data_IF_073227225422
#
_entry.id   IF_073227225422
#
_cell.length_a   1.000
_cell.length_b   1.000
_cell.length_c   1.000
_cell.angle_alpha   90.00
_cell.angle_beta   90.00
_cell.angle_gamma   90.00
#
_symmetry.space_group_name_H-M   'P 1'
#
loop_
_entity.id
_entity.type
_entity.pdbx_description
1 polymer ?
#
# COMPACT_ATOMS: atom_id res chain seq x y z
N UNK A 1 20.13 -3.49 8.02
CA UNK A 1 19.08 -3.26 6.93
C UNK A 1 17.91 -3.68 7.02
N UNK A 2 16.50 -3.32 6.92
CA UNK A 2 15.23 -3.46 7.67
C UNK A 2 14.94 -4.80 7.80
N UNK A 3 14.86 -5.16 6.58
CA UNK A 3 14.78 -6.41 5.86
C UNK A 3 15.28 -7.92 6.75
N UNK A 4 16.72 -7.95 7.59
CA UNK A 4 17.38 -8.68 8.08
C UNK A 4 17.54 -8.63 9.49
N UNK A 5 16.73 -7.31 10.10
CA UNK A 5 16.37 -6.82 11.27
C UNK A 5 14.89 -7.41 11.63
N UNK A 6 13.41 -7.39 10.85
CA UNK A 6 12.43 -7.79 11.37
C UNK A 6 12.23 -8.92 10.28
N UNK A 7 12.64 -9.52 9.84
CA UNK A 7 13.22 -11.02 8.66
C UNK A 7 11.84 -10.79 8.14
N UNK A 8 11.48 -9.58 6.92
CA UNK A 8 10.64 -9.55 6.13
C UNK A 8 10.61 -10.30 5.02
N UNK A 9 9.64 -10.89 4.28
CA UNK A 9 9.82 -11.81 3.59
C UNK A 9 8.89 -10.79 2.09
N UNK A 10 7.99 -9.54 2.52
CA UNK A 10 7.35 -8.93 1.48
C UNK A 10 7.55 -7.20 1.82
N UNK A 11 7.31 -6.57 0.89
CA UNK A 11 8.04 -5.01 0.96
C UNK A 11 7.13 -4.36 -0.02
N UNK A 12 6.41 -3.35 -0.04
CA UNK A 12 5.66 -2.73 -0.78
C UNK A 12 7.00 -1.49 -0.59
N UNK A 13 7.08 -0.42 -1.55
CA UNK A 13 8.06 0.66 -1.45
C UNK A 13 7.10 1.76 -2.06
N UNK A 14 7.30 2.89 -1.48
CA UNK A 14 6.20 3.93 -2.32
C UNK A 14 7.32 5.05 -2.56
N UNK A 15 6.84 6.01 -3.72
CA UNK A 15 7.60 7.15 -4.52
C UNK A 15 9.29 6.46 -4.49
N UNK A 16 9.46 5.45 -5.64
CA UNK A 16 11.08 5.30 -5.23
C UNK A 16 11.58 6.32 -6.16
N UNK A 17 10.89 7.30 -6.77
CA UNK A 17 11.51 8.77 -7.53
C UNK A 17 13.21 7.89 -9.21
N UNK A 18 12.98 6.44 -8.94
CA UNK A 18 13.94 5.92 -9.40
C UNK A 18 13.90 5.75 -10.73
N UNK A 19 14.89 6.18 -11.74
CA UNK A 19 14.46 6.43 -13.52
C UNK A 19 14.70 4.74 -13.47
N UNK A 20 14.57 4.34 -15.51
CA UNK A 20 14.42 3.05 -15.44
C UNK A 20 16.35 2.61 -15.91
N UNK A 21 16.90 3.45 -15.95
CA UNK A 21 18.24 3.31 -16.04
C UNK A 21 19.09 2.93 -14.81
N UNK A 22 18.40 3.17 -13.68
CA UNK A 22 19.07 2.82 -12.63
C UNK A 22 18.10 1.35 -11.60
N UNK A 23 17.15 1.02 -11.98
CA UNK A 23 16.58 0.21 -11.72
C UNK A 23 17.54 -1.69 -11.32
N UNK A 24 18.13 -1.90 -12.69
CA UNK A 24 18.89 -2.79 -12.14
C UNK A 24 19.78 -2.89 -10.97
N UNK A 25 20.26 -1.80 -11.09
CA UNK A 25 21.22 -1.20 -9.74
C UNK A 25 20.54 -1.50 -8.37
N UNK A 26 19.48 -0.62 -8.47
CA UNK A 26 18.52 -0.76 -7.23
C UNK A 26 18.39 -2.07 -7.02
N UNK A 27 17.54 -2.83 -7.85
CA UNK A 27 16.98 -4.00 -7.37
C UNK A 27 18.66 -5.17 -6.60
N UNK A 28 19.44 -5.15 -7.70
CA UNK A 28 20.65 -6.06 -7.08
C UNK A 28 21.36 -5.74 -5.70
N UNK A 29 21.22 -4.41 -5.42
CA UNK A 29 21.77 -3.71 -4.11
C UNK A 29 20.78 -3.60 -2.80
N UNK A 30 19.53 -3.34 -3.34
CA UNK A 30 17.99 -3.52 -2.08
C UNK A 30 18.44 -5.12 -1.58
N UNK A 31 17.80 -6.19 -2.51
CA UNK A 31 18.03 -7.59 -2.22
C UNK A 31 18.21 -8.46 -2.70
N UNK A 32 19.18 -9.02 -2.91
CA UNK A 32 19.47 -10.08 -4.17
C UNK A 32 18.59 -11.23 -3.63
N UNK A 33 18.17 -11.47 -5.01
CA UNK A 33 17.62 -12.62 -4.89
C UNK A 33 16.14 -12.70 -4.67
N UNK A 34 15.33 -11.58 -4.72
CA UNK A 34 14.13 -11.28 -4.59
C UNK A 34 13.15 -10.54 -5.85
N UNK A 35 12.00 -11.34 -5.96
CA UNK A 35 11.53 -10.80 -7.07
C UNK A 35 11.07 -9.61 -6.79
N UNK A 36 10.70 -8.94 -7.88
CA UNK A 36 10.21 -7.96 -7.53
C UNK A 36 8.76 -7.30 -8.91
N UNK A 37 7.95 -6.49 -8.74
CA UNK A 37 7.17 -5.93 -9.40
C UNK A 37 7.12 -4.60 -9.59
N UNK A 38 7.63 -4.37 -10.77
CA UNK A 38 7.12 -3.01 -10.74
C UNK A 38 5.73 -2.13 -12.17
N UNK A 39 5.04 -1.60 -11.82
CA UNK A 39 4.38 -0.96 -12.54
C UNK A 39 4.90 -0.08 -13.41
N UNK A 40 4.92 -0.35 -14.77
CA UNK A 40 5.63 0.58 -15.79
C UNK A 40 4.26 0.34 -17.17
N UNK A 41 4.18 1.05 -17.58
CA UNK A 41 4.83 2.76 -17.62
C UNK A 41 3.66 3.66 -17.84
N UNK A 42 3.11 3.76 -16.50
CA UNK A 42 2.61 5.11 -16.41
C UNK A 42 3.76 6.23 -15.81
N UNK A 43 3.62 7.29 -16.39
CA UNK A 43 4.60 8.33 -15.44
C UNK A 43 4.35 8.43 -14.34
N UNK A 44 4.92 8.55 -13.15
CA UNK A 44 4.53 8.01 -11.63
C UNK A 44 4.03 7.06 -11.14
N UNK A 45 4.72 5.71 -11.68
CA UNK A 45 4.65 4.72 -11.38
C UNK A 45 5.02 4.97 -9.73
N UNK A 46 4.56 4.23 -8.64
CA UNK A 46 4.62 4.76 -7.22
C UNK A 46 4.59 3.70 -6.63
N UNK A 47 4.44 2.85 -6.95
CA UNK A 47 4.34 1.36 -6.49
C UNK A 47 4.92 0.29 -6.42
N UNK A 48 6.06 -0.18 -5.84
CA UNK A 48 6.71 -1.09 -5.82
C UNK A 48 6.67 -2.86 -5.36
N UNK A 49 7.10 -3.71 -5.65
CA UNK A 49 6.35 -4.75 -4.84
C UNK A 49 7.99 -5.90 -4.56
N UNK A 50 8.57 -5.95 -3.65
CA UNK A 50 9.51 -6.96 -3.72
C UNK A 50 8.88 -8.33 -2.63
N UNK A 51 9.76 -9.31 -3.02
CA UNK A 51 9.49 -10.62 -2.10
C UNK A 51 10.19 -11.36 -1.89
N UNK A 52 11.06 -11.98 -1.56
CA UNK A 52 11.71 -13.42 -1.13
C UNK A 52 10.59 -14.59 -1.78
N UNK A 53 11.09 -14.81 -3.18
CA UNK A 53 10.50 -16.26 -3.94
C UNK A 53 11.03 -17.47 -3.32
N UNK A 54 11.70 -17.50 -2.36
CA UNK A 54 12.03 -19.00 -1.77
C UNK A 54 11.16 -19.22 -0.44
N UNK A 55 10.62 -17.96 -0.17
CA UNK A 55 9.50 -18.27 1.39
C UNK A 55 7.67 -17.61 0.18
N UNK A 56 7.88 -16.98 -0.56
CA UNK A 56 6.65 -16.49 -0.89
C UNK A 56 6.49 -16.71 -2.27
N UNK A 57 5.10 -16.85 -2.73
CA UNK A 57 4.45 -16.91 -3.65
C UNK A 57 3.60 -15.87 -3.97
N UNK A 58 3.52 -14.75 -4.90
CA UNK A 58 3.03 -13.76 -5.31
C UNK A 58 2.28 -13.74 -6.45
N UNK A 59 0.85 -13.37 -6.35
CA UNK A 59 0.39 -13.24 -7.53
C UNK A 59 -0.47 -11.71 -7.35
N UNK A 60 -0.03 -11.25 -8.48
CA UNK A 60 -0.77 -10.06 -8.96
C UNK A 60 -2.32 -9.98 -9.68
N UNK A 61 -2.98 -9.78 -8.77
CA UNK A 61 -4.38 -9.47 -9.31
C UNK A 61 -5.02 -8.69 -9.81
N UNK A 62 -4.16 -7.66 -9.30
CA UNK A 62 -4.96 -6.08 -10.00
C UNK A 62 -4.47 -4.99 -9.49
N UNK A 63 -4.56 -4.20 -10.83
CA UNK A 63 -3.64 -2.83 -10.35
C UNK A 63 -4.03 -1.50 -10.97
N UNK A 64 -4.27 -0.62 -10.36
CA UNK A 64 -3.73 0.46 -10.60
C UNK A 64 -3.08 2.09 -10.04
N UNK A 65 -3.40 3.11 -10.92
CA UNK A 65 -2.90 4.14 -10.30
C UNK A 65 -2.55 4.73 -8.88
N UNK A 66 -3.28 3.78 -7.82
CA UNK A 66 -3.14 4.27 -6.86
C UNK A 66 -3.01 2.84 -5.51
N UNK A 67 -2.69 1.71 -6.39
CA UNK A 67 -2.69 0.79 -5.40
C UNK A 67 -2.06 -0.68 -5.95
N UNK A 68 -1.42 -1.54 -5.81
CA UNK A 68 -1.16 -2.95 -6.46
C UNK A 68 -2.18 -4.10 -5.05
N UNK A 69 -3.19 -4.60 -5.87
CA UNK A 69 -3.50 -5.83 -5.21
C UNK A 69 -3.16 -7.19 -5.48
N UNK A 70 -2.88 -7.75 -4.51
CA UNK A 70 -1.93 -8.93 -4.86
C UNK A 70 -2.87 -10.42 -3.77
N UNK A 71 -2.54 -11.60 -4.17
CA UNK A 71 -2.62 -12.80 -2.93
C UNK A 71 -1.11 -12.89 -2.64
N UNK A 72 -0.92 -13.40 -1.37
CA UNK A 72 0.14 -14.05 -1.34
C UNK A 72 0.23 -14.91 -0.26
N UNK A 73 1.04 -16.18 -1.12
CA UNK A 73 0.87 -17.14 -0.20
C UNK A 73 2.39 -18.07 0.12
N UNK A 74 2.41 -18.27 1.52
CA UNK A 74 3.40 -18.40 2.26
C UNK A 74 3.96 -20.25 1.75
N UNK A 75 4.98 -20.19 1.17
CA UNK A 75 5.38 -21.74 0.02
C UNK A 75 5.15 -23.07 1.57
N UNK A 76 5.93 -22.70 2.76
CA UNK A 76 6.52 -23.80 3.96
C UNK A 76 4.82 -24.06 4.95
N UNK A 77 3.89 -23.03 4.85
CA UNK A 77 2.27 -23.38 5.85
C UNK A 77 1.22 -23.38 4.41
N UNK A 78 1.50 -23.14 3.21
CA UNK A 78 0.65 -23.42 2.23
C UNK A 78 -0.41 -22.14 2.73
N UNK A 79 -0.22 -21.46 3.33
CA UNK A 79 -1.87 -20.17 3.95
C UNK A 79 -1.42 -18.92 3.02
N UNK A 80 -2.68 -18.51 2.87
CA UNK A 80 -2.44 -17.33 1.98
C UNK A 80 -3.60 -16.04 2.43
N UNK A 81 -2.81 -15.31 1.88
CA UNK A 81 -3.83 -13.85 2.45
C UNK A 81 -3.63 -12.78 1.47
N UNK A 82 -4.40 -11.90 0.95
CA UNK A 82 -4.48 -10.87 0.63
C UNK A 82 -3.89 -9.95 0.77
N UNK A 83 -3.24 -8.96 -0.06
CA UNK A 83 -2.57 -7.78 0.13
C UNK A 83 -2.90 -6.72 -0.47
N UNK A 84 -3.19 -5.44 -0.39
CA UNK A 84 -3.34 -4.16 -1.09
C UNK A 84 -2.76 -3.28 -0.70
N UNK A 85 -1.67 -2.74 -1.54
CA UNK A 85 -0.76 -1.86 -1.02
C UNK A 85 -1.25 -0.29 -1.58
N UNK A 86 -1.32 0.58 -1.06
CA UNK A 86 -1.77 1.60 -1.88
C UNK A 86 -0.78 3.07 -1.54
N UNK A 87 -0.59 3.93 -3.21
CA UNK A 87 -0.61 4.87 -2.67
C UNK A 87 -1.15 5.79 -3.08
N UNK A 88 -2.49 6.49 -2.20
CA UNK A 88 -3.54 7.38 -2.92
C UNK A 88 -3.26 8.48 -3.65
N UNK A 89 -4.14 9.17 -4.08
CA UNK A 89 -3.62 10.32 -5.02
C UNK A 89 -4.10 11.91 -3.75
N UNK A 90 -3.25 12.52 -4.28
CA UNK A 90 -3.54 13.57 -3.44
C UNK A 90 -4.32 14.84 -3.89
N UNK A 91 -4.86 14.61 -4.72
CA UNK A 91 -6.03 14.89 -5.64
C UNK A 91 -7.65 14.22 -4.58
N UNK A 92 -8.39 15.13 -4.53
CA UNK A 92 -9.23 14.32 -3.84
C UNK A 92 -10.47 13.22 -4.26
N UNK A 93 -10.73 14.39 -5.79
CA UNK A 93 -11.82 13.39 -6.43
C UNK A 93 -10.88 12.30 -6.81
N UNK A 94 -9.62 12.07 -7.29
CA UNK A 94 -8.96 11.04 -7.84
C UNK A 94 -9.17 9.96 -6.86
N UNK A 95 -8.63 10.25 -5.54
CA UNK A 95 -8.69 9.55 -4.45
C UNK A 95 -10.39 8.77 -4.26
N UNK A 96 -11.66 9.60 -4.63
CA UNK A 96 -12.56 8.27 -4.17
C UNK A 96 -12.68 6.98 -5.09
N UNK A 97 -12.10 6.95 -6.29
CA UNK A 97 -12.09 5.76 -6.98
C UNK A 97 -11.29 4.60 -6.41
N UNK A 98 -10.34 4.48 -5.28
CA UNK A 98 -9.30 4.33 -3.93
C UNK A 98 -10.83 3.74 -3.43
N UNK A 99 -11.46 4.28 -3.07
CA UNK A 99 -12.39 3.88 -1.69
C UNK A 99 -13.73 2.97 -2.16
N UNK A 100 -13.82 3.55 -3.58
CA UNK A 100 -14.57 2.23 -4.41
C UNK A 100 -14.21 1.35 -4.34
N UNK A 101 -13.10 0.98 -4.83
CA UNK A 101 -12.43 -0.03 -5.39
C UNK A 101 -11.77 -0.85 -3.46
N UNK A 102 -12.20 -0.30 -2.68
CA UNK A 102 -11.73 -0.96 -1.35
C UNK A 102 -12.80 -1.48 -0.88
N UNK A 103 -13.79 -0.97 -1.29
CA UNK A 103 -15.21 -1.50 -0.79
C UNK A 103 -15.50 -2.68 -1.71
N UNK A 104 -15.24 -2.47 -2.83
CA UNK A 104 -15.64 -4.05 -3.77
C UNK A 104 -14.92 -5.02 -3.32
N UNK A 105 -13.72 -4.92 -3.30
CA UNK A 105 -12.29 -5.66 -2.63
C UNK A 105 -13.09 -6.90 -1.38
N UNK A 106 -13.30 -5.32 -0.49
CA UNK A 106 -13.93 -6.23 0.69
C UNK A 106 -15.12 -7.43 0.72
N UNK A 107 -15.49 -7.09 -0.94
CA UNK A 107 -16.90 -8.12 -1.15
C UNK A 107 -16.04 -9.33 -1.92
N UNK A 108 -15.11 -9.25 -2.32
CA UNK A 108 -14.27 -10.44 -3.37
C UNK A 108 -13.42 -11.12 -2.26
N UNK A 109 -12.94 -10.45 -1.10
CA UNK A 109 -11.90 -11.28 -0.36
C UNK A 109 -12.53 -12.15 1.03
N UNK A 110 -13.58 -12.62 1.04
CA UNK A 110 -13.93 -12.95 2.13
C UNK A 110 -13.38 -13.82 2.77
N UNK A 111 -13.27 -14.85 1.59
CA UNK A 111 -12.62 -16.15 1.89
C UNK A 111 -10.68 -16.13 2.48
N UNK A 112 -10.46 -15.21 2.90
CA UNK A 112 -8.79 -15.02 3.67
C UNK A 112 -8.76 -13.84 3.92
N UNK A 113 -7.93 -13.70 5.25
CA UNK A 113 -7.07 -12.79 5.51
C UNK A 113 -6.86 -11.68 4.60
N UNK A 114 -7.58 -10.28 4.66
CA UNK A 114 -7.03 -9.22 3.82
C UNK A 114 -6.06 -7.95 4.55
N UNK A 115 -5.04 -7.60 4.75
CA UNK A 115 -4.14 -6.63 4.65
C UNK A 115 -4.33 -5.68 3.59
N UNK A 116 -4.19 -3.94 4.09
CA UNK A 116 -4.45 -3.28 3.67
C UNK A 116 -3.16 -2.01 4.15
N UNK A 117 -2.42 -1.70 3.15
CA UNK A 117 -1.61 -0.80 3.80
C UNK A 117 -0.62 -0.32 2.84
N UNK A 118 -0.16 1.14 3.39
CA UNK A 118 0.57 1.89 2.35
C UNK A 118 0.30 3.41 2.76
N UNK A 119 0.28 4.34 1.71
CA UNK A 119 -0.21 5.97 2.35
C UNK A 119 -1.29 6.41 1.42
N UNK A 120 -2.31 6.18 2.07
CA UNK A 120 -3.87 6.89 1.80
C UNK A 120 -3.57 8.16 1.20
N UNK A 121 -2.69 9.06 1.61
CA UNK A 121 -3.32 10.53 1.61
C UNK A 121 -4.26 10.92 1.92
N UNK A 122 -5.10 10.27 3.00
CA UNK A 122 -6.00 10.76 3.56
C UNK A 122 -5.75 10.72 5.08
N UNK A 123 -6.39 11.60 5.98
CA UNK A 123 -6.08 11.97 7.35
C UNK A 123 -7.46 11.11 7.98
N UNK A 124 -7.33 10.28 9.41
CA UNK A 124 -7.80 9.74 10.07
C UNK A 124 -8.74 10.70 11.03
N UNK A 125 -8.10 11.79 11.81
CA UNK A 125 -8.25 12.71 12.45
C UNK A 125 -7.85 14.03 12.08
N UNK A 126 -8.83 15.30 13.23
CA UNK A 126 -8.78 16.66 12.48
C UNK A 126 -7.57 16.97 13.44
N UNK A 127 -7.26 16.27 14.15
CA UNK A 127 -5.76 16.72 15.40
C UNK A 127 -4.45 16.75 14.68
N UNK A 128 -4.40 15.99 13.48
CA UNK A 128 -3.46 16.30 12.22
C UNK A 128 -3.60 17.61 11.85
N UNK A 129 -4.16 18.35 11.43
CA UNK A 129 -4.19 20.01 10.89
C UNK A 129 -4.28 21.22 12.26
N UNK A 130 -3.52 21.83 12.08
CA UNK A 130 -3.95 23.70 12.43
C UNK A 130 -4.96 24.09 11.27
N UNK A 131 -6.01 24.09 11.60
CA UNK A 131 -7.10 25.29 11.12
C UNK A 131 -8.04 23.79 10.19
N UNK A 132 -9.05 24.09 10.58
CA UNK A 132 -9.62 22.91 9.90
C UNK A 132 -11.26 23.77 8.85
N UNK A 133 -10.63 23.55 7.27
CA UNK A 133 -11.33 24.17 6.33
C UNK A 133 -12.58 23.11 6.24
N UNK A 134 -13.77 22.90 5.46
CA UNK A 134 -15.09 22.50 5.30
C UNK A 134 -14.60 21.12 4.82
N UNK A 135 -13.50 21.44 3.86
CA UNK A 135 -13.14 20.33 2.53
C UNK A 135 -12.31 19.47 3.57
N UNK A 136 -11.33 19.67 4.38
CA UNK A 136 -10.74 18.72 5.19
C UNK A 136 -11.45 17.63 5.58
N UNK A 137 -12.84 18.28 6.28
CA UNK A 137 -13.72 17.68 7.05
C UNK A 137 -14.59 16.31 6.45
N UNK A 138 -14.76 16.73 5.17
CA UNK A 138 -15.62 15.63 4.31
C UNK A 138 -15.02 14.70 3.69
N UNK A 139 -13.43 14.66 3.39
CA UNK A 139 -12.93 14.15 2.86
C UNK A 139 -12.28 12.80 3.87
N UNK A 140 -12.38 13.36 5.56
CA UNK A 140 -12.17 12.52 6.58
C UNK A 140 -13.15 11.48 6.81
N UNK A 141 -14.34 12.00 6.83
CA UNK A 141 -16.17 11.16 6.79
C UNK A 141 -15.50 10.63 5.52
N UNK A 142 -15.44 10.90 4.29
CA UNK A 142 -15.40 9.53 3.46
C UNK A 142 -14.48 8.51 3.28
N UNK A 143 -13.18 8.77 4.63
CA UNK A 143 -11.99 7.67 4.22
C UNK A 143 -12.71 7.22 5.67
N UNK A 144 -13.58 7.59 7.14
CA UNK A 144 -13.79 6.71 7.81
C UNK A 144 -15.14 6.25 7.22
N UNK A 145 -15.69 6.23 6.39
CA UNK A 145 -17.02 5.58 5.53
C UNK A 145 -16.31 4.55 5.19
N UNK A 146 -15.35 4.49 4.92
CA UNK A 146 -14.56 3.06 3.52
C UNK A 146 -14.00 2.45 4.37
N UNK A 147 -13.30 2.61 6.02
CA UNK A 147 -13.08 1.70 6.49
C UNK A 147 -13.83 0.86 7.19
N UNK A 148 -15.29 1.38 7.80
CA UNK A 148 -16.35 1.06 8.48
C UNK A 148 -16.98 0.38 7.52
N UNK A 149 -17.34 0.65 5.90
CA UNK A 149 -18.19 0.39 5.13
C UNK A 149 -17.08 -1.91 4.48
N UNK A 150 -15.73 -1.13 5.11
CA UNK A 150 -14.69 -2.34 4.11
C UNK A 150 -14.68 -3.69 5.69
N UNK A 151 -15.01 -2.77 6.69
CA UNK A 151 -15.12 -3.93 8.13
C UNK A 151 -13.08 -3.77 8.49
N UNK A 152 -12.27 -2.97 8.16
CA UNK A 152 -11.00 -2.77 7.98
C UNK A 152 -10.90 -2.30 9.25
N UNK A 153 -9.64 -2.79 10.02
CA UNK A 153 -9.62 -2.49 11.91
C UNK A 153 -8.29 -1.78 11.12
N UNK A 154 -7.84 -0.78 12.19
CA UNK A 154 -6.58 -0.46 12.14
C UNK A 154 -5.69 -1.16 13.12
N UNK A 155 -4.50 -1.11 12.26
CA UNK A 155 -3.48 -2.37 13.68
C UNK A 155 -2.71 -1.10 13.81
N UNK A 156 -2.62 -1.45 14.84
CA UNK A 156 -1.16 -0.37 15.81
C UNK A 156 0.15 -0.80 15.53
N UNK A 157 0.45 0.78 15.07
CA UNK A 157 1.77 0.49 14.53
C UNK A 157 2.76 -0.01 15.80
N UNK A 158 3.99 -1.03 14.97
CA UNK A 158 4.93 -1.24 16.41
C UNK A 158 6.57 -0.91 15.48
N UNK A 159 6.61 0.06 15.90
CA UNK A 159 8.14 0.66 16.07
C UNK A 159 7.80 2.50 15.70
N UNK A 160 8.59 2.93 15.48
CA UNK A 160 8.73 4.74 15.30
C UNK A 160 7.77 4.93 14.11
N UNK A 161 6.60 5.57 14.48
CA UNK A 161 5.53 6.65 13.88
C UNK A 161 6.30 7.94 13.46
N UNK A 162 6.27 7.98 11.57
CA UNK A 162 7.19 8.74 10.77
C UNK A 162 5.90 9.32 10.24
N UNK A 163 5.05 10.20 10.13
CA UNK A 163 4.10 10.65 9.31
C UNK A 163 5.01 11.82 8.66
N UNK A 164 4.98 12.09 7.34
CA UNK A 164 5.12 12.96 6.48
C UNK A 164 4.16 13.99 6.32
N UNK A 165 4.23 15.33 6.93
CA UNK A 165 3.69 16.12 6.74
C UNK A 165 3.64 17.26 5.63
N UNK A 166 3.42 16.77 5.07
CA UNK A 166 3.11 17.94 3.42
C UNK A 166 2.93 19.63 4.10
N UNK A 167 3.90 20.27 4.21
CA UNK A 167 3.07 21.96 4.54
C UNK A 167 2.67 22.04 3.02
N UNK A 168 1.47 22.53 3.33
CA UNK A 168 0.46 22.81 1.73
C UNK A 168 0.56 24.44 1.93
#
# INVERSE_FOLDING_TARGET
>A
MLVNEFHLHFIGILETRVTVANLTRVKVRLLQNWKWFIDYPVPGSRIWLAWNHAELDVEILDTSVQYVHCRITQRCLHESCYVTVIYGANDVIARRDLWTMLCDFSLCVVDLPWLVLGDFNAMLDMSEVCGASGDIRMTMEEFNDCIISTGLLHLPVQGARLEFRKYM
#
